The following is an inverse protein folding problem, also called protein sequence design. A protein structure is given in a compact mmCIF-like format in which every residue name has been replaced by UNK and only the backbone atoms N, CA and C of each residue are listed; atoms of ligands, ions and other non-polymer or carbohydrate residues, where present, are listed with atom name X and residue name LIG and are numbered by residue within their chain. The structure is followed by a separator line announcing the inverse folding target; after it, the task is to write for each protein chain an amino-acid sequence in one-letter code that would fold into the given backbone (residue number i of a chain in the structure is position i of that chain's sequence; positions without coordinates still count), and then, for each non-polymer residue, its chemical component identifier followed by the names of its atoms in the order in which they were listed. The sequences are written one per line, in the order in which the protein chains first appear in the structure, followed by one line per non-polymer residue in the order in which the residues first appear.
data_IF_013922081620
#
_entry.id   IF_013922081620
#
_cell.length_a   1.000
_cell.length_b   1.000
_cell.length_c   1.000
_cell.angle_alpha   90.00
_cell.angle_beta   90.00
_cell.angle_gamma   90.00
#
_symmetry.space_group_name_H-M   'P 1'
#
loop_
_entity.id
_entity.type
_entity.pdbx_description
1 polymer ?
#
# COMPACT_ATOMS: atom_id res chain seq x y z
N UNK A 1 5.64 -7.92 -25.51
CA UNK A 1 5.40 -8.24 -24.18
C UNK A 1 6.20 -8.49 -23.30
N UNK A 2 6.81 -7.96 -22.13
CA UNK A 2 7.66 -8.53 -21.60
C UNK A 2 7.71 -9.82 -20.04
N UNK A 3 8.36 -10.72 -20.22
CA UNK A 3 7.93 -11.69 -19.78
C UNK A 3 8.23 -11.69 -17.98
N UNK A 4 7.17 -12.36 -17.42
CA UNK A 4 7.12 -11.88 -15.61
C UNK A 4 8.48 -12.11 -15.14
N UNK A 5 9.46 -12.94 -15.19
CA UNK A 5 10.56 -13.06 -15.26
C UNK A 5 11.49 -11.39 -15.10
N UNK A 6 11.56 -11.26 -16.51
CA UNK A 6 11.89 -9.76 -17.07
C UNK A 6 11.20 -8.46 -15.80
N UNK A 7 10.07 -8.19 -15.75
CA UNK A 7 9.43 -7.50 -14.68
C UNK A 7 9.62 -7.65 -13.29
N UNK A 8 10.09 -9.09 -13.01
CA UNK A 8 10.56 -9.59 -11.54
C UNK A 8 11.94 -8.53 -11.43
N UNK A 9 13.21 -9.25 -12.20
CA UNK A 9 14.37 -8.65 -12.18
C UNK A 9 14.52 -6.87 -12.54
N UNK A 10 14.02 -6.10 -13.39
CA UNK A 10 13.85 -5.13 -13.57
C UNK A 10 13.46 -4.45 -11.96
N UNK A 11 11.89 -4.98 -11.50
CA UNK A 11 11.66 -4.57 -10.10
C UNK A 11 12.74 -5.29 -9.40
N UNK A 12 13.63 -6.18 -8.75
CA UNK A 12 14.02 -6.60 -7.91
C UNK A 12 15.23 -5.09 -8.39
N UNK A 13 15.87 -4.80 -9.37
CA UNK A 13 16.95 -3.75 -9.24
C UNK A 13 16.58 -2.24 -8.62
N UNK A 14 15.31 -2.02 -8.40
CA UNK A 14 14.53 -0.95 -7.96
C UNK A 14 13.91 -0.90 -6.81
N UNK A 15 14.19 -2.17 -6.18
CA UNK A 15 13.78 -2.58 -5.10
C UNK A 15 14.95 -2.62 -3.88
N UNK A 16 16.07 -2.70 -4.07
CA UNK A 16 17.12 -2.77 -3.46
C UNK A 16 17.24 -1.64 -2.67
N UNK A 17 16.43 -0.82 -2.59
CA UNK A 17 16.09 0.62 -1.39
C UNK A 17 15.14 0.58 -0.65
N UNK A 18 14.21 -0.39 -1.28
CA UNK A 18 13.23 -0.71 -0.24
C UNK A 18 12.94 -2.07 0.68
N UNK A 19 12.79 -2.25 1.66
CA UNK A 19 12.84 -3.64 2.51
C UNK A 19 11.28 -3.62 2.48
N UNK A 20 11.09 -4.89 2.03
CA UNK A 20 9.44 -5.67 1.72
C UNK A 20 9.91 -7.19 2.64
N UNK A 21 8.72 -7.27 3.59
CA UNK A 21 8.86 -8.34 4.76
C UNK A 21 7.70 -8.90 4.61
N UNK A 22 7.38 -9.88 4.63
CA UNK A 22 6.76 -10.66 4.90
C UNK A 22 6.43 -11.34 6.29
N UNK A 23 5.28 -12.02 7.13
CA UNK A 23 5.53 -12.90 8.15
C UNK A 23 3.60 -13.20 8.02
N UNK A 24 3.98 -14.28 9.00
CA UNK A 24 2.44 -14.96 9.60
C UNK A 24 1.76 -14.49 10.89
N UNK A 25 0.76 -13.50 10.65
CA UNK A 25 0.20 -12.88 11.44
C UNK A 25 -1.20 -13.19 11.83
N UNK A 26 -1.55 -13.13 13.71
CA UNK A 26 -2.55 -13.72 13.90
C UNK A 26 -3.87 -12.86 13.36
N UNK A 27 -4.77 -13.46 12.67
CA UNK A 27 -5.46 -12.45 12.22
C UNK A 27 -7.40 -13.35 12.89
N UNK A 28 -8.27 -12.46 12.81
CA UNK A 28 -9.56 -12.68 13.92
C UNK A 28 -10.26 -13.39 12.29
N UNK A 29 -10.99 -14.52 12.33
CA UNK A 29 -11.67 -14.66 11.49
C UNK A 29 -13.07 -14.63 12.13
N UNK A 30 -14.68 -14.63 11.41
CA UNK A 30 -15.54 -15.00 11.52
C UNK A 30 -15.93 -16.85 11.53
N UNK A 31 -16.34 -17.66 12.55
CA UNK A 31 -16.99 -18.92 12.42
C UNK A 31 -18.45 -18.93 11.53
N UNK A 32 -18.46 -19.24 10.38
CA UNK A 32 -19.30 -19.92 9.83
C UNK A 32 -20.25 -20.23 10.43
N UNK A 33 -20.27 -21.38 11.25
CA UNK A 33 -21.30 -22.22 12.20
C UNK A 33 -22.17 -21.14 13.17
N UNK A 34 -23.28 -20.43 13.00
CA UNK A 34 -24.46 -20.53 13.68
C UNK A 34 -24.16 -19.39 15.07
N UNK A 35 -23.13 -19.32 15.78
CA UNK A 35 -23.40 -18.92 17.18
C UNK A 35 -22.28 -17.52 17.10
N UNK A 36 -21.77 -16.88 16.27
CA UNK A 36 -21.25 -15.67 16.31
C UNK A 36 -19.74 -15.48 17.01
N UNK A 37 -18.91 -16.61 17.06
CA UNK A 37 -18.21 -17.10 17.05
C UNK A 37 -16.63 -16.48 16.38
N UNK A 38 -15.55 -16.09 17.33
CA UNK A 38 -14.21 -15.66 16.47
C UNK A 38 -12.67 -16.34 16.44
N UNK A 39 -12.06 -16.93 15.56
CA UNK A 39 -11.24 -17.82 15.75
C UNK A 39 -10.12 -16.79 14.87
N UNK A 40 -8.88 -17.11 15.77
CA UNK A 40 -7.70 -16.59 15.51
C UNK A 40 -7.13 -17.48 14.57
N UNK A 41 -6.41 -17.37 13.63
CA UNK A 41 -5.55 -17.88 12.60
C UNK A 41 -4.78 -17.20 12.43
N UNK A 42 -2.91 -17.75 11.52
CA UNK A 42 -2.61 -17.43 11.00
C UNK A 42 -2.54 -16.88 9.80
N UNK A 43 -2.42 -16.01 9.58
CA UNK A 43 -2.35 -15.33 7.95
C UNK A 43 -1.43 -14.57 7.56
N UNK A 44 -1.13 -14.98 6.13
CA UNK A 44 -0.10 -14.01 5.44
C UNK A 44 -0.55 -12.25 5.29
N UNK A 45 0.97 -11.87 5.82
CA UNK A 45 0.94 -10.41 5.95
C UNK A 45 1.69 -9.82 5.27
N UNK A 46 1.99 -9.30 4.05
CA UNK A 46 3.25 -8.31 3.56
C UNK A 46 3.04 -7.28 3.97
N UNK A 47 4.23 -6.20 4.04
CA UNK A 47 4.11 -4.95 4.28
C UNK A 47 5.61 -4.35 3.92
N UNK A 48 5.92 -3.13 3.78
CA UNK A 48 7.25 -2.27 4.10
C UNK A 48 7.39 -2.19 5.10
N UNK A 49 8.85 -2.53 5.47
CA UNK A 49 8.98 -2.29 6.77
C UNK A 49 9.47 -0.55 7.54
N UNK A 50 9.70 -0.03 6.26
CA UNK A 50 9.30 1.78 6.81
C UNK A 50 8.95 2.32 5.26
N UNK A 51 7.58 2.49 5.96
CA UNK A 51 6.70 3.46 4.99
C UNK A 51 7.02 4.91 4.98
N UNK A 52 8.06 5.39 6.02
CA UNK A 52 8.42 6.70 5.57
C UNK A 52 9.79 6.70 4.47
N UNK A 53 10.36 5.85 4.45
CA UNK A 53 11.17 5.55 3.33
C UNK A 53 10.71 5.51 1.83
N UNK A 54 9.33 4.94 1.76
CA UNK A 54 9.15 4.55 0.59
C UNK A 54 8.33 6.01 0.32
N UNK A 55 7.51 6.61 1.16
CA UNK A 55 7.10 7.73 0.77
C UNK A 55 7.76 8.75 0.27
N UNK A 56 8.93 8.79 0.96
CA UNK A 56 10.25 9.82 0.50
C UNK A 56 10.91 9.56 -1.12
N UNK A 57 10.81 8.00 -0.49
CA UNK A 57 11.65 7.68 -2.32
C UNK A 57 10.46 7.79 -3.52
N UNK A 58 9.21 7.68 -3.12
CA UNK A 58 8.14 7.97 -4.10
C UNK A 58 7.70 9.52 -4.39
N UNK A 59 8.11 10.52 -3.26
CA UNK A 59 7.76 11.73 -3.75
C UNK A 59 9.03 12.31 -4.89
N UNK A 60 10.55 11.41 -4.21
CA UNK A 60 11.93 12.14 -5.15
C UNK A 60 11.30 11.52 -6.59
N UNK A 61 11.52 10.62 -6.85
CA UNK A 61 11.24 10.10 -8.09
C UNK A 61 9.65 11.03 -9.03
N UNK A 62 8.79 11.17 -8.07
CA UNK A 62 7.87 11.74 -8.60
C UNK A 62 8.23 13.67 -8.83
N UNK A 63 9.43 13.55 -8.04
CA UNK A 63 10.15 15.50 -8.23
C UNK A 63 10.79 15.18 -9.85
N UNK A 64 12.31 14.31 -9.55
CA UNK A 64 13.22 14.12 -10.56
C UNK A 64 12.13 13.75 -12.04
N UNK A 65 10.86 12.93 -12.05
CA UNK A 65 10.01 12.91 -13.81
C UNK A 65 9.18 14.20 -13.56
N UNK A 66 9.27 15.30 -12.83
CA UNK A 66 8.08 16.65 -13.08
C UNK A 66 6.83 15.97 -13.35
N UNK A 67 6.72 14.90 -12.41
CA UNK A 67 4.80 14.36 -12.16
C UNK A 67 4.12 15.36 -11.05
N UNK A 68 5.05 16.51 -10.11
CA UNK A 68 4.59 16.86 -8.90
C UNK A 68 3.46 18.22 -9.53
N UNK A 69 2.60 18.77 -8.63
CA UNK A 69 1.97 19.65 -9.32
C UNK A 69 0.99 20.24 -7.68
N UNK A 70 0.90 21.42 -7.61
CA UNK A 70 0.69 22.19 -6.97
C UNK A 70 -1.21 23.02 -6.75
N UNK A 71 -1.97 22.06 -7.83
CA UNK A 71 -3.40 22.20 -8.52
C UNK A 71 -3.10 24.06 -8.40
N UNK A 72 -2.23 24.98 -9.25
CA UNK A 72 -2.85 25.96 -9.62
C UNK A 72 -2.69 26.95 -8.02
N UNK A 73 -2.27 26.54 -7.25
CA UNK A 73 -2.03 26.80 -6.10
C UNK A 73 -3.48 26.71 -4.84
N UNK A 74 -4.12 25.56 -5.21
CA UNK A 74 -5.46 24.98 -3.95
C UNK A 74 -4.06 24.15 -3.43
N UNK A 75 -2.81 23.94 -3.27
CA UNK A 75 -1.92 23.45 -2.37
C UNK A 75 -0.60 24.14 -2.21
N UNK A 76 -0.60 24.64 -1.11
CA UNK A 76 0.65 25.80 -0.65
C UNK A 76 2.29 25.04 -1.28
N UNK A 77 3.03 25.82 -2.10
CA UNK A 77 4.46 25.34 -2.96
C UNK A 77 5.34 24.46 -2.03
N UNK A 78 4.92 25.00 -0.40
CA UNK A 78 5.89 24.06 0.66
C UNK A 78 4.68 22.95 1.48
N UNK A 79 4.18 22.28 0.53
CA UNK A 79 3.05 21.70 1.20
C UNK A 79 2.62 20.43 -0.03
N UNK A 80 3.23 19.19 0.75
CA UNK A 80 2.66 17.85 0.28
C UNK A 80 1.64 17.05 0.97
N UNK A 81 0.77 16.69 0.42
CA UNK A 81 -0.57 16.47 0.65
C UNK A 81 -0.52 14.69 0.17
N UNK A 82 -0.66 13.65 1.38
CA UNK A 82 -0.60 12.31 0.60
C UNK A 82 -2.17 11.82 1.45
N UNK A 83 -2.97 10.92 0.71
CA UNK A 83 -4.09 10.50 1.14
C UNK A 83 -3.41 8.93 1.53
N UNK A 84 -4.02 8.03 2.83
CA UNK A 84 -4.10 7.03 3.06
C UNK A 84 -5.33 6.70 2.86
N UNK A 85 -5.59 5.06 2.38
CA UNK A 85 -6.68 4.38 2.42
C UNK A 85 -6.51 2.92 2.29
N UNK A 86 -6.94 2.18 2.72
CA UNK A 86 -7.59 1.08 2.55
C UNK A 86 -8.80 0.70 1.24
N UNK A 87 -8.52 -0.67 0.61
CA UNK A 87 -9.85 -1.40 -0.31
C UNK A 87 -9.42 -3.11 0.30
N UNK A 88 -11.02 -3.54 -0.19
CA UNK A 88 -11.36 -4.65 0.44
C UNK A 88 -11.21 -6.12 -1.54
N UNK A 89 -10.46 -6.91 -1.45
CA UNK A 89 -10.40 -7.25 -2.78
C UNK A 89 -10.82 -9.12 -2.05
N UNK A 90 -12.05 -9.31 -1.98
CA UNK A 90 -12.41 -10.52 -1.51
C UNK A 90 -11.94 -11.38 -0.45
N UNK A 91 -11.03 -11.80 -0.40
CA UNK A 91 -10.68 -12.41 1.15
C UNK A 91 -9.00 -11.74 1.50
N UNK A 92 -9.03 -10.83 0.86
CA UNK A 92 -8.00 -9.84 1.24
C UNK A 92 -8.38 -8.23 1.29
N UNK A 93 -7.33 -7.85 2.54
CA UNK A 93 -7.11 -6.32 2.61
C UNK A 93 -5.54 -6.22 1.97
N UNK A 94 -5.96 -4.47 1.67
CA UNK A 94 -4.72 -3.53 1.44
C UNK A 94 -4.80 -2.36 1.79
N UNK A 95 -3.96 -2.01 2.04
CA UNK A 95 -3.22 -0.50 2.66
C UNK A 95 -2.29 0.51 1.72
N UNK A 96 -3.17 1.32 0.99
CA UNK A 96 -2.32 2.21 0.54
C UNK A 96 -2.02 3.44 0.93
N UNK A 97 -1.16 4.39 -0.23
CA UNK A 97 -1.15 5.85 0.13
C UNK A 97 -1.40 6.12 -1.26
N UNK A 98 -1.64 7.58 -1.40
CA UNK A 98 -1.77 8.60 -2.48
C UNK A 98 -1.10 9.63 -2.56
N UNK A 99 0.30 9.85 -3.26
CA UNK A 99 0.47 11.46 -3.57
C UNK A 99 -0.25 12.25 -4.25
N UNK A 100 -1.03 13.06 -3.60
CA UNK A 100 -2.03 14.17 -3.86
C UNK A 100 -1.81 15.40 -4.74
N UNK A 101 -0.45 15.27 -4.60
CA UNK A 101 0.29 16.58 -5.49
C UNK A 101 0.45 16.00 -6.85
N UNK A 102 0.35 15.04 -7.57
CA UNK A 102 0.25 14.46 -8.65
C UNK A 102 -1.23 14.77 -9.84
N UNK A 103 -1.09 15.19 -10.98
CA UNK A 103 -2.09 15.55 -12.03
C UNK A 103 -3.17 14.58 -11.79
N UNK A 104 -3.52 13.44 -11.52
CA UNK A 104 -5.03 12.60 -11.70
C UNK A 104 -4.76 12.15 -10.19
N UNK A 105 -5.30 12.77 -9.42
CA UNK A 105 -5.45 12.55 -7.30
C UNK A 105 -5.78 11.14 -7.51
N UNK A 106 -6.92 10.50 -8.15
CA UNK A 106 -7.22 9.06 -7.77
C UNK A 106 -6.94 8.14 -8.61
N UNK A 107 -6.06 7.94 -9.38
CA UNK A 107 -5.47 7.32 -10.56
C UNK A 107 -4.70 5.59 -9.88
N UNK A 108 -5.21 4.77 -10.62
CA UNK A 108 -4.32 3.52 -9.53
C UNK A 108 -2.99 4.10 -9.60
N UNK A 109 -2.87 4.72 -10.73
CA UNK A 109 -1.04 5.15 -11.56
C UNK A 109 -0.13 5.85 -10.07
N UNK A 110 -1.22 6.50 -9.23
CA UNK A 110 -1.07 7.14 -8.15
C UNK A 110 -1.20 6.74 -6.82
N UNK A 111 -1.60 5.13 -6.91
CA UNK A 111 -1.62 4.50 -5.68
C UNK A 111 -0.51 3.18 -4.99
N UNK A 112 0.20 3.45 -4.10
CA UNK A 112 0.98 2.62 -3.72
C UNK A 112 0.87 1.80 -2.36
N UNK A 113 0.98 0.46 -2.41
CA UNK A 113 0.30 -0.37 -1.42
C UNK A 113 1.83 -0.89 -0.64
N UNK A 114 1.49 -0.29 0.75
CA UNK A 114 2.43 -0.62 1.15
C UNK A 114 2.28 -1.76 2.51
N UNK A 115 0.81 -2.45 2.18
CA UNK A 115 0.42 -3.49 3.31
C UNK A 115 -0.20 -4.15 2.72
N UNK A 116 -0.79 -5.69 2.91
CA UNK A 116 -1.84 -6.48 2.47
C UNK A 116 -1.54 -7.53 3.17
N UNK A 117 -2.71 -8.11 3.43
CA UNK A 117 -2.80 -8.97 4.51
C UNK A 117 -4.50 -9.98 3.70
N UNK A 118 -4.30 -11.17 4.04
CA UNK A 118 -5.56 -12.18 3.86
C UNK A 118 -6.32 -12.46 5.00
N UNK A 119 -7.44 -11.32 5.30
CA UNK A 119 -8.16 -11.49 6.70
C UNK A 119 -9.24 -10.77 6.49
N UNK A 120 -10.31 -10.76 7.13
CA UNK A 120 -11.31 -9.98 7.09
C UNK A 120 -11.22 -8.35 7.32
N UNK A 121 -11.59 -7.18 6.60
CA UNK A 121 -11.81 -6.15 7.43
C UNK A 121 -12.44 -5.97 8.17
N UNK A 122 -12.22 -5.81 9.78
CA UNK A 122 -12.64 -5.83 11.03
C UNK A 122 -11.21 -4.69 11.88
N UNK A 123 -12.05 -4.27 13.17
CA UNK A 123 -11.12 -3.41 13.80
C UNK A 123 -10.08 -4.12 13.96
N UNK A 124 -10.65 -5.42 14.40
CA UNK A 124 -9.42 -6.55 15.33
C UNK A 124 -8.64 -6.87 14.30
N UNK A 125 -7.93 -6.64 13.22
CA UNK A 125 -7.13 -7.59 12.23
C UNK A 125 -6.33 -5.77 11.90
N UNK A 126 -7.38 -4.80 12.43
CA UNK A 126 -6.39 -3.48 11.93
C UNK A 126 -5.35 -2.62 12.82
N UNK A 127 -5.75 -2.89 14.58
CA UNK A 127 -4.46 -2.51 15.54
C UNK A 127 -3.97 -3.40 15.70
#
# INVERSE_FOLDING_TARGET
MASEKQLRDLMKTQLNEIEICSEAVPFCFELKRGGGGHELRPGAMGYVQDLKALIFYQIEENDKLNRLTWHDGLIPPNELRIKVGSDRGGSSFKISFHIINGAKRNSVKNSTVFAVFEAPDSVSNLI
#
